data_IF_648555611308
#
_entry.id   IF_648555611308
#
_cell.length_a   1.000
_cell.length_b   1.000
_cell.length_c   1.000
_cell.angle_alpha   90.00
_cell.angle_beta   90.00
_cell.angle_gamma   90.00
#
_symmetry.space_group_name_H-M   'P 1'
#
loop_
_entity.id
_entity.type
_entity.pdbx_description
1 polymer ?
#
# COMPACT_ATOMS: atom_id res chain seq x y z
N UNK A 1 32.48 -20.78 -22.79
CA UNK A 1 32.34 -21.42 -21.71
C UNK A 1 31.55 -20.21 -21.04
N UNK A 2 30.25 -21.05 -20.34
CA UNK A 2 29.06 -19.90 -20.14
C UNK A 2 29.31 -19.95 -18.30
N UNK A 3 29.81 -18.90 -17.21
CA UNK A 3 29.95 -19.21 -16.09
C UNK A 3 28.23 -19.25 -15.57
N UNK A 4 28.06 -20.14 -15.27
CA UNK A 4 26.90 -20.57 -14.19
C UNK A 4 27.38 -19.80 -12.53
N UNK A 5 26.49 -18.54 -12.38
CA UNK A 5 26.68 -18.17 -11.03
C UNK A 5 25.37 -18.97 -10.57
N UNK A 6 26.18 -20.53 -10.04
CA UNK A 6 24.92 -20.92 -8.88
C UNK A 6 25.08 -19.98 -7.21
N UNK A 7 23.75 -19.58 -7.24
CA UNK A 7 23.68 -18.77 -6.03
C UNK A 7 23.59 -19.62 -4.76
N UNK A 8 24.29 -19.72 -4.03
CA UNK A 8 23.73 -20.25 -2.35
C UNK A 8 22.90 -20.69 -2.08
N UNK A 9 22.19 -21.68 -1.96
CA UNK A 9 20.78 -21.73 -1.24
C UNK A 9 20.61 -20.72 0.09
N UNK A 10 20.33 -19.30 0.05
CA UNK A 10 19.84 -18.79 1.17
C UNK A 10 18.89 -19.54 1.81
N UNK A 11 19.03 -20.12 2.99
CA UNK A 11 17.80 -20.90 3.93
C UNK A 11 17.77 -19.40 4.96
N UNK A 12 16.14 -19.37 4.06
CA UNK A 12 15.89 -17.97 4.54
C UNK A 12 15.05 -18.17 5.59
N UNK A 13 15.12 -17.25 6.73
CA UNK A 13 14.29 -17.18 7.45
C UNK A 13 13.26 -16.44 7.85
N UNK A 14 12.38 -16.78 6.26
CA UNK A 14 11.39 -15.99 6.38
C UNK A 14 10.29 -16.91 6.72
N UNK A 15 9.10 -16.43 6.84
CA UNK A 15 7.67 -17.01 7.42
C UNK A 15 6.95 -17.45 6.21
N UNK A 16 6.30 -18.52 5.45
CA UNK A 16 5.94 -18.75 4.59
C UNK A 16 4.63 -19.13 4.96
N UNK A 17 3.47 -18.35 3.89
CA UNK A 17 2.39 -17.90 4.37
C UNK A 17 1.27 -18.29 3.09
N UNK A 18 0.02 -18.62 3.57
CA UNK A 18 -0.89 -18.87 2.40
C UNK A 18 -1.97 -17.42 2.52
N UNK A 19 -1.63 -16.68 1.66
CA UNK A 19 -2.06 -15.38 2.21
C UNK A 19 -2.74 -14.41 0.87
N UNK A 20 -3.58 -13.58 0.61
CA UNK A 20 -3.98 -12.73 -0.66
C UNK A 20 -3.48 -11.13 -0.60
N UNK A 21 -3.29 -10.98 -1.49
CA UNK A 21 -2.56 -9.96 -2.08
C UNK A 21 -2.40 -8.47 -0.56
N UNK A 22 -4.12 -8.50 -0.57
CA UNK A 22 -4.72 -7.53 0.49
C UNK A 22 -4.04 -7.63 2.19
N UNK A 23 -3.76 -9.47 1.86
CA UNK A 23 -3.26 -9.80 3.64
C UNK A 23 -1.87 -9.86 3.24
N UNK A 24 -1.21 -9.96 2.29
CA UNK A 24 0.29 -9.45 2.35
C UNK A 24 0.62 -8.20 2.64
N UNK A 25 -0.46 -7.07 1.65
CA UNK A 25 -0.40 -5.59 2.14
C UNK A 25 -0.16 -5.36 3.81
N UNK A 26 -1.06 -6.02 4.39
CA UNK A 26 -1.40 -5.92 5.86
C UNK A 26 -0.22 -6.25 6.46
N UNK A 27 0.12 -7.63 6.07
CA UNK A 27 1.48 -7.91 6.84
C UNK A 27 3.10 -7.15 6.59
N UNK A 28 3.18 -6.23 5.68
CA UNK A 28 3.96 -5.15 5.16
C UNK A 28 3.79 -4.08 6.41
N UNK A 29 2.76 -3.60 6.30
CA UNK A 29 2.12 -2.54 7.27
C UNK A 29 2.54 -2.89 8.47
N UNK A 30 1.90 -3.69 8.98
CA UNK A 30 2.47 -4.51 10.21
C UNK A 30 4.05 -4.37 10.75
N UNK A 31 4.42 -4.79 9.80
CA UNK A 31 6.12 -4.75 9.93
C UNK A 31 7.20 -3.24 9.28
N UNK A 32 6.10 -2.95 8.65
CA UNK A 32 6.31 -1.18 8.46
C UNK A 32 6.34 -0.78 9.81
N UNK A 33 5.37 -0.97 10.94
CA UNK A 33 5.43 0.19 12.17
C UNK A 33 4.33 1.15 11.31
N UNK A 34 3.67 1.35 10.69
CA UNK A 34 2.77 2.44 10.22
C UNK A 34 1.86 3.02 11.93
N UNK A 35 2.25 4.35 11.84
CA UNK A 35 1.30 4.89 12.87
C UNK A 35 0.06 5.46 12.57
N UNK A 36 -0.53 5.40 11.58
CA UNK A 36 -1.93 6.25 11.32
C UNK A 36 -2.28 5.27 10.13
N UNK A 37 -3.67 4.67 10.18
CA UNK A 37 -4.41 3.86 8.73
C UNK A 37 -5.60 5.01 9.01
N UNK A 38 -5.84 5.70 7.54
CA UNK A 38 -7.29 6.03 7.59
C UNK A 38 -8.28 5.08 6.65
N UNK A 39 -9.41 4.59 6.70
CA UNK A 39 -10.11 3.96 5.93
C UNK A 39 -11.77 4.21 5.63
N UNK A 40 -12.44 4.30 4.15
CA UNK A 40 -13.37 4.32 3.67
C UNK A 40 -13.76 3.31 2.71
N UNK A 41 -14.81 2.18 2.97
CA UNK A 41 -14.95 1.28 2.07
C UNK A 41 -15.72 1.58 0.84
N UNK A 42 -14.84 1.04 -0.20
CA UNK A 42 -15.17 0.54 -1.24
C UNK A 42 -13.96 -0.62 -1.74
N UNK A 43 -14.56 -1.29 -2.90
CA UNK A 43 -14.06 -2.33 -3.39
C UNK A 43 -12.83 -1.97 -3.92
N UNK A 44 -12.22 -2.72 -4.48
CA UNK A 44 -11.53 -3.85 -3.56
C UNK A 44 -10.59 -3.67 -2.55
N UNK A 45 -9.91 -2.70 -2.47
CA UNK A 45 -9.21 -1.92 -1.48
C UNK A 45 -9.09 -2.30 -0.06
N UNK A 46 -11.01 -2.19 0.06
CA UNK A 46 -11.05 -2.61 1.75
C UNK A 46 -10.92 -3.45 2.12
N UNK A 47 -10.23 -4.54 1.87
CA UNK A 47 -10.26 -5.75 1.78
C UNK A 47 -8.56 -5.73 2.85
N UNK A 48 -7.80 -4.49 2.54
CA UNK A 48 -6.57 -4.12 3.03
C UNK A 48 -7.08 -3.50 4.46
N UNK A 49 -8.20 -2.69 4.28
CA UNK A 49 -8.52 -2.29 5.41
C UNK A 49 -9.05 -3.08 6.56
N UNK A 50 -9.51 -3.98 6.36
CA UNK A 50 -10.53 -4.89 7.12
C UNK A 50 -9.20 -5.96 7.76
N UNK A 51 -7.97 -6.41 6.61
CA UNK A 51 -6.99 -7.20 7.06
C UNK A 51 -6.05 -6.19 8.46
N UNK A 52 -5.79 -5.17 8.25
CA UNK A 52 -5.00 -3.95 9.37
C UNK A 52 -5.53 -3.68 10.38
N UNK A 53 -7.15 -3.43 10.44
CA UNK A 53 -8.02 -3.60 11.53
C UNK A 53 -8.23 -4.77 12.33
N UNK A 54 -8.03 -5.90 11.76
CA UNK A 54 -8.20 -7.26 12.59
C UNK A 54 -6.56 -7.32 12.87
N UNK A 55 -5.31 -6.78 12.52
CA UNK A 55 -4.00 -6.63 13.32
C UNK A 55 -3.96 -5.72 14.10
N UNK A 56 -4.38 -4.83 14.06
CA UNK A 56 -4.50 -3.65 15.27
C UNK A 56 -5.68 -3.93 16.50
N UNK A 57 -6.78 -5.25 16.19
CA UNK A 57 -7.73 -5.19 17.27
C UNK A 57 -6.76 -6.70 18.36
N UNK A 58 -6.56 -7.16 17.35
CA UNK A 58 -5.49 -8.40 18.07
C UNK A 58 -4.12 -8.21 18.50
N UNK A 59 -3.59 -6.92 18.57
CA UNK A 59 -2.51 -6.45 19.23
C UNK A 59 -0.96 -6.43 18.18
N UNK A 60 -1.10 -6.58 16.98
CA UNK A 60 -0.33 -7.57 16.30
C UNK A 60 0.48 -6.21 15.74
N UNK A 61 -0.22 -4.98 15.74
CA UNK A 61 -0.13 -3.91 15.09
C UNK A 61 -0.59 -2.43 16.27
N UNK A 62 0.00 -1.40 16.41
CA UNK A 62 -0.29 -0.43 17.47
C UNK A 62 -0.24 1.11 16.39
N UNK A 63 -1.18 0.97 16.05
CA UNK A 63 -1.69 2.19 15.17
C UNK A 63 -3.09 3.15 14.74
N UNK A 64 -2.90 4.24 15.05
CA UNK A 64 -4.43 4.68 14.94
C UNK A 64 -4.92 4.23 13.72
N UNK A 65 -6.42 3.89 13.97
CA UNK A 65 -7.35 3.55 12.61
C UNK A 65 -8.51 4.64 12.58
N UNK A 66 -8.48 5.49 11.60
CA UNK A 66 -9.60 6.11 11.75
C UNK A 66 -10.77 5.98 10.90
N UNK A 67 -11.83 5.86 10.69
CA UNK A 67 -12.61 5.87 9.60
C UNK A 67 -13.29 7.32 9.26
N UNK A 68 -12.52 7.42 8.32
CA UNK A 68 -13.60 8.64 7.72
C UNK A 68 -14.52 8.57 6.95
N UNK A 69 -15.37 9.43 6.49
CA UNK A 69 -16.73 9.87 6.19
C UNK A 69 -16.72 9.92 4.84
N UNK A 70 -15.51 9.87 4.07
CA UNK A 70 -15.64 9.58 2.40
C UNK A 70 -14.08 9.57 1.82
N UNK A 71 -13.58 9.25 0.80
CA UNK A 71 -12.09 9.18 0.74
C UNK A 71 -11.92 10.50 0.46
N UNK A 72 -12.25 11.53 -0.05
CA UNK A 72 -11.79 13.40 0.34
C UNK A 72 -10.98 13.39 1.58
N UNK A 73 -11.97 13.28 2.82
CA UNK A 73 -11.53 13.26 4.28
C UNK A 73 -10.54 12.27 4.49
N UNK A 74 -10.42 10.90 3.67
CA UNK A 74 -9.20 9.73 4.35
C UNK A 74 -8.05 10.13 3.88
N UNK A 75 -8.16 10.97 2.45
CA UNK A 75 -6.62 11.12 1.75
C UNK A 75 -6.01 12.62 2.47
N UNK A 76 -7.07 13.75 3.11
CA UNK A 76 -6.65 14.62 4.20
C UNK A 76 -6.07 14.21 5.20
N UNK A 77 -7.25 13.32 5.95
CA UNK A 77 -6.29 13.17 7.28
C UNK A 77 -4.90 12.41 7.52
N UNK A 78 -4.78 11.10 6.72
CA UNK A 78 -3.53 10.52 6.33
C UNK A 78 -2.13 11.76 5.79
N UNK A 79 -2.69 12.31 4.53
CA UNK A 79 -1.77 13.85 4.16
C UNK A 79 -0.93 14.66 5.50
N UNK A 80 -1.99 15.28 6.43
CA UNK A 80 -1.81 16.06 7.13
C UNK A 80 -1.27 15.30 8.84
N UNK A 81 -1.49 13.79 8.94
CA UNK A 81 -0.86 13.14 9.75
C UNK A 81 0.42 12.56 9.76
N UNK A 82 1.07 12.78 7.81
CA UNK A 82 2.48 12.54 7.64
C UNK A 82 3.10 14.19 7.59
N UNK A 83 2.59 14.81 7.60
CA UNK A 83 3.10 16.32 7.84
C UNK A 83 3.49 16.42 9.70
N UNK A 84 2.85 15.85 10.14
CA UNK A 84 3.53 15.84 11.46
C UNK A 84 4.53 14.72 11.86
N UNK A 85 4.83 13.68 11.22
CA UNK A 85 6.21 12.94 10.93
C UNK A 85 5.66 11.26 10.76
N UNK A 86 3.93 11.64 10.87
CA UNK A 86 3.68 9.84 10.87
C UNK A 86 3.85 9.36 10.02
N UNK A 87 4.44 7.71 10.17
CA UNK A 87 4.04 6.62 8.93
C UNK A 87 2.92 6.06 8.59
N UNK A 88 2.17 6.93 7.56
CA UNK A 88 0.71 6.75 6.70
C UNK A 88 0.25 6.01 6.01
N UNK A 89 -0.68 5.23 6.18
CA UNK A 89 -0.95 4.58 5.11
C UNK A 89 -3.06 4.57 4.63
N UNK A 90 -3.03 4.85 3.44
CA UNK A 90 -4.14 5.08 3.33
C UNK A 90 -4.96 4.32 1.63
N UNK A 91 -5.76 4.21 1.18
CA UNK A 91 -6.23 3.38 -0.21
C UNK A 91 -7.74 4.07 -0.81
N UNK A 92 -7.63 3.37 -1.82
CA UNK A 92 -9.44 3.60 -2.33
C UNK A 92 -9.03 2.66 -3.23
N UNK A 93 -9.95 2.94 -4.77
CA UNK A 93 -10.57 2.14 -5.42
C UNK A 93 -11.68 2.78 -6.18
N UNK A 94 -11.30 2.82 -7.88
CA UNK A 94 -12.37 3.08 -8.74
C UNK A 94 -12.56 4.84 -9.21
N UNK A 95 -13.79 5.12 -8.71
CA UNK A 95 -14.61 6.55 -8.11
C UNK A 95 -13.83 7.15 -7.05
N UNK A 96 -13.22 6.00 -5.95
CA UNK A 96 -13.02 6.60 -4.68
C UNK A 96 -11.70 7.43 -4.82
N UNK A 97 -10.67 7.11 -5.68
CA UNK A 97 -10.05 7.29 -5.98
C UNK A 97 -9.92 9.00 -6.63
N UNK A 98 -11.51 9.03 -7.78
CA UNK A 98 -11.26 10.52 -8.25
C UNK A 98 -12.00 11.29 -7.46
N UNK A 99 -13.14 10.41 -6.30
CA UNK A 99 -13.36 11.51 -5.09
C UNK A 99 -12.10 12.31 -4.22
N UNK A 100 -11.50 11.68 -4.14
CA UNK A 100 -9.93 12.32 -3.47
C UNK A 100 -9.04 13.12 -4.49
N UNK A 101 -9.41 13.37 -5.42
CA UNK A 101 -8.37 14.01 -6.23
C UNK A 101 -8.32 15.85 -5.93
N UNK A 102 -8.72 16.16 -5.24
CA UNK A 102 -8.01 17.93 -4.73
C UNK A 102 -6.58 17.29 -3.86
N UNK A 103 -7.42 16.54 -3.31
CA UNK A 103 -5.81 15.97 -1.68
C UNK A 103 -4.57 15.06 -2.56
N UNK A 104 -5.23 14.75 -3.53
CA UNK A 104 -4.02 13.42 -4.26
C UNK A 104 -3.44 14.66 -5.20
N UNK A 105 -4.20 16.23 -5.70
CA UNK A 105 -2.86 17.09 -6.79
C UNK A 105 -2.38 17.73 -6.09
N UNK A 106 -2.46 17.82 -4.25
CA UNK A 106 -1.67 18.71 -3.14
C UNK A 106 -0.57 18.03 -2.65
N UNK A 107 -0.77 16.90 -2.95
CA UNK A 107 -0.05 15.72 -1.92
C UNK A 107 1.63 16.16 -2.41
N UNK A 108 1.78 15.74 -3.69
CA UNK A 108 2.90 15.66 -4.11
C UNK A 108 4.03 17.12 -4.34
N UNK A 109 3.41 18.16 -4.67
CA UNK A 109 3.88 19.90 -4.42
C UNK A 109 4.46 20.18 -2.50
N UNK A 110 3.71 19.67 -1.82
CA UNK A 110 3.96 19.61 -0.30
C UNK A 110 4.88 18.45 -0.12
N UNK A 111 5.62 17.99 -0.70
CA UNK A 111 6.19 16.66 -0.65
C UNK A 111 6.21 16.22 0.88
N UNK A 112 4.64 15.37 0.59
CA UNK A 112 4.11 14.28 1.48
C UNK A 112 4.94 13.09 0.69
N UNK A 113 5.62 12.41 2.14
CA UNK A 113 5.66 11.28 1.94
C UNK A 113 4.68 9.85 1.93
N UNK A 114 3.59 9.99 2.05
CA UNK A 114 2.69 8.82 1.86
C UNK A 114 2.60 8.17 0.68
N UNK A 115 3.00 6.44 1.80
CA UNK A 115 1.70 5.56 0.42
C UNK A 115 0.52 5.20 0.55
N UNK A 116 0.05 5.01 -0.32
CA UNK A 116 -1.22 4.28 -0.47
C UNK A 116 -1.51 3.32 -1.51
N UNK A 117 -2.38 2.54 -1.34
CA UNK A 117 -2.53 1.51 -2.59
C UNK A 117 -3.85 1.96 -3.46
N UNK A 118 -4.02 2.04 -4.43
CA UNK A 118 -4.86 1.50 -5.87
C UNK A 118 -5.26 0.19 -5.50
N UNK A 119 -6.22 -0.66 -5.24
CA UNK A 119 -6.85 -1.01 -5.73
C UNK A 119 -7.92 -0.97 -6.46
N UNK A 120 -6.99 -1.21 -8.17
CA UNK A 120 -7.93 -0.74 -9.29
C UNK A 120 -9.11 -1.62 -9.68
N UNK A 121 -10.06 -0.78 -10.03
CA UNK A 121 -11.24 -1.04 -10.07
C UNK A 121 -11.89 0.60 -11.62
N UNK A 122 -12.55 -0.45 -12.08
CA UNK A 122 -13.50 0.35 -12.85
C UNK A 122 -14.19 1.52 -12.68
N UNK A 123 -14.29 2.54 -13.32
CA UNK A 123 -15.06 4.00 -13.27
C UNK A 123 -16.18 3.67 -13.46
N UNK A 124 -17.51 4.55 -12.69
CA UNK A 124 -18.54 4.46 -13.60
C UNK A 124 -18.83 5.04 -15.07
N UNK A 125 -19.33 4.46 -16.28
CA UNK A 125 -21.04 4.29 -16.00
C UNK A 125 -21.11 3.10 -16.79
N UNK A 126 -21.66 1.99 -16.34
CA UNK A 126 -22.82 1.96 -15.22
C UNK A 126 -22.39 1.50 -14.03
N UNK A 127 -20.65 1.61 -14.03
CA UNK A 127 -20.05 0.91 -12.59
C UNK A 127 -19.79 -0.18 -12.61
N UNK A 128 -18.45 -0.84 -13.24
CA UNK A 128 -17.90 -2.21 -13.36
C UNK A 128 -17.15 -2.73 -11.70
N UNK A 129 -17.32 -3.64 -11.54
CA UNK A 129 -16.41 -4.12 -10.35
C UNK A 129 -15.14 -4.70 -11.15
N UNK A 130 -15.57 -4.78 -12.47
CA UNK A 130 -13.57 -4.91 -12.59
C UNK A 130 -12.76 -4.34 -12.54
N UNK A 131 -11.57 -4.71 -12.93
CA UNK A 131 -10.29 -3.96 -12.77
C UNK A 131 -9.73 -3.31 -13.93
N UNK A 132 -10.00 -1.72 -14.12
CA UNK A 132 -9.22 -0.93 -15.20
C UNK A 132 -8.26 -0.33 -14.68
N UNK A 133 -7.29 0.30 -14.99
CA UNK A 133 -5.96 1.00 -14.74
C UNK A 133 -5.92 2.70 -14.78
N UNK A 134 -6.96 2.79 -15.06
CA UNK A 134 -7.65 4.26 -15.46
C UNK A 134 -7.85 5.01 -14.01
N UNK A 135 -7.75 4.71 -13.06
CA UNK A 135 -8.03 5.07 -11.75
C UNK A 135 -6.79 5.86 -11.38
N UNK A 136 -5.86 4.44 -11.19
CA UNK A 136 -4.21 4.86 -10.65
C UNK A 136 -3.20 5.96 -11.70
N UNK A 137 -3.67 5.94 -12.89
CA UNK A 137 -2.94 6.51 -14.26
C UNK A 137 -3.95 8.17 -14.28
N UNK A 138 -4.97 8.23 -13.45
CA UNK A 138 -5.44 9.37 -13.57
C UNK A 138 -3.85 10.56 -12.93
N UNK A 139 -3.68 10.46 -12.12
CA UNK A 139 -2.27 10.90 -11.38
C UNK A 139 -1.35 10.99 -11.66
N UNK A 140 -1.04 10.42 -12.74
CA UNK A 140 0.22 10.08 -13.41
C UNK A 140 1.37 11.47 -13.64
N UNK A 141 0.36 12.53 -14.03
CA UNK A 141 0.93 13.97 -14.52
C UNK A 141 1.02 14.75 -12.93
N UNK A 142 0.94 14.48 -11.82
CA UNK A 142 0.71 15.22 -10.54
C UNK A 142 2.26 15.09 -9.61
N UNK A 143 3.04 13.86 -10.15
CA UNK A 143 4.08 13.75 -9.10
C UNK A 143 3.91 12.63 -8.00
N UNK A 144 2.83 12.02 -8.45
CA UNK A 144 3.18 10.83 -7.84
C UNK A 144 3.90 9.70 -8.42
N UNK A 145 4.35 9.04 -7.23
CA UNK A 145 5.10 7.64 -8.07
C UNK A 145 4.04 6.50 -8.17
N UNK A 146 4.31 5.75 -9.54
CA UNK A 146 3.10 4.73 -9.28
C UNK A 146 3.81 3.80 -9.59
N UNK A 147 3.46 2.18 -8.44
CA UNK A 147 4.37 0.93 -8.75
C UNK A 147 2.76 -0.20 -9.03
N UNK A 148 3.27 -0.90 -10.17
CA UNK A 148 2.07 -1.81 -10.08
C UNK A 148 2.75 -3.10 -9.58
N UNK A 149 1.84 -4.04 -8.91
CA UNK A 149 2.34 -5.48 -8.58
C UNK A 149 1.53 -6.55 -9.16
N UNK A 150 2.30 -7.79 -9.43
CA UNK A 150 1.09 -9.03 -10.05
C UNK A 150 1.05 -9.35 -9.22
N UNK A 151 1.77 -9.88 -8.06
CA UNK A 151 1.59 -11.33 -7.54
C UNK A 151 1.63 -10.79 -5.84
N UNK A 152 1.04 -11.93 -4.78
CA UNK A 152 0.76 -11.47 -3.34
C UNK A 152 2.46 -10.98 -2.85
N UNK A 153 3.22 -11.70 -2.86
CA UNK A 153 4.90 -11.30 -2.79
C UNK A 153 4.95 -10.52 -2.97
N UNK A 154 4.88 -9.52 -4.23
CA UNK A 154 5.45 -8.42 -4.78
C UNK A 154 4.71 -7.25 -4.15
N UNK A 155 3.09 -7.76 -3.81
CA UNK A 155 2.76 -6.67 -2.72
C UNK A 155 3.33 -6.34 -1.69
N UNK A 156 3.45 -7.70 -0.87
CA UNK A 156 4.22 -7.26 0.60
C UNK A 156 5.90 -6.51 0.35
N UNK A 157 6.42 -6.83 -0.81
CA UNK A 157 7.95 -6.41 -0.84
C UNK A 157 7.78 -5.34 -0.94
N UNK A 158 6.64 -4.69 -2.08
CA UNK A 158 6.96 -3.34 -2.88
C UNK A 158 6.15 -2.43 -1.69
N UNK A 159 5.50 -3.08 -0.90
CA UNK A 159 5.12 -1.98 0.56
C UNK A 159 6.13 -1.42 1.18
N UNK A 160 6.85 -2.61 1.48
CA UNK A 160 7.91 -2.28 2.35
C UNK A 160 9.11 -1.35 1.26
N UNK A 161 9.27 -1.80 -0.08
CA UNK A 161 10.20 -1.29 -0.66
C UNK A 161 9.34 0.57 -1.10
N UNK A 162 8.25 1.01 -0.76
CA UNK A 162 7.58 2.14 -1.05
C UNK A 162 7.69 2.89 0.09
N UNK A 163 7.59 2.47 1.35
CA UNK A 163 8.28 3.19 2.23
C UNK A 163 9.70 3.73 2.33
N UNK A 164 10.47 3.00 1.64
CA UNK A 164 12.22 3.31 2.22
C UNK A 164 12.11 4.35 0.83
N UNK A 165 11.73 4.40 0.04
CA UNK A 165 11.41 5.32 -1.37
C UNK A 165 10.98 6.43 -1.06
N UNK A 166 9.84 6.46 -0.51
CA UNK A 166 9.00 7.80 -0.24
C UNK A 166 9.71 8.69 0.57
N UNK A 167 9.96 7.88 2.21
CA UNK A 167 10.73 8.70 3.06
C UNK A 167 12.11 8.82 2.88
N UNK A 168 13.08 8.39 1.46
CA UNK A 168 13.82 8.55 1.73
C UNK A 168 14.07 10.29 1.38
N UNK A 169 14.97 10.97 1.78
CA UNK A 169 15.10 13.05 1.53
C UNK A 169 15.39 12.92 0.79
N UNK A 170 16.21 12.80 -0.15
CA UNK A 170 16.61 12.71 -2.05
C UNK A 170 15.30 12.40 -2.59
N UNK A 171 14.37 11.87 -1.94
CA UNK A 171 13.14 11.56 -2.99
C UNK A 171 11.73 12.41 -2.27
N UNK A 172 11.27 12.12 -0.91
CA UNK A 172 10.50 12.69 -0.32
C UNK A 172 9.14 13.41 -1.10
N UNK A 173 8.52 11.91 -1.70
CA UNK A 173 7.00 12.40 -2.77
C UNK A 173 6.35 11.30 -2.27
N UNK A 174 5.10 11.21 -2.42
CA UNK A 174 4.18 9.92 -2.23
C UNK A 174 3.89 9.24 -3.15
N UNK A 175 3.51 7.80 -3.05
CA UNK A 175 3.67 6.32 -3.60
C UNK A 175 2.70 6.33 -3.69
N UNK A 176 2.10 5.49 -5.04
CA UNK A 176 0.82 4.64 -5.11
C UNK A 176 0.95 3.22 -5.69
N UNK A 177 0.73 2.32 -4.64
CA UNK A 177 1.02 0.59 -5.12
C UNK A 177 -0.49 0.58 -5.69
N UNK A 178 -0.35 0.09 -7.05
CA UNK A 178 -1.83 -0.52 -7.87
C UNK A 178 -1.81 -1.71 -7.85
N UNK A 179 -2.52 -2.29 -8.01
CA UNK A 179 -2.68 -3.69 -7.59
C UNK A 179 -4.05 -4.14 -7.83
N UNK A 180 -4.36 -5.06 -8.89
CA UNK A 180 -5.08 -5.59 -9.64
C UNK A 180 -6.48 -6.09 -8.92
N UNK A 181 -7.63 -5.51 -8.98
CA UNK A 181 -8.87 -5.77 -8.06
C UNK A 181 -9.31 -7.05 -8.60
N UNK A 182 -9.93 -7.87 -7.43
CA UNK A 182 -10.08 -9.32 -7.23
C UNK A 182 -8.52 -10.02 -8.04
N UNK A 183 -7.92 -10.34 -8.79
CA UNK A 183 -7.14 -10.71 -9.23
C UNK A 183 -5.91 -10.63 -8.21
N UNK A 184 -5.47 -10.31 -8.04
CA UNK A 184 -4.33 -9.79 -6.86
C UNK A 184 -4.91 -9.61 -5.42
N UNK A 185 -5.83 -8.58 -5.23
CA UNK A 185 -6.50 -8.22 -3.89
C UNK A 185 -6.97 -9.49 -3.18
N UNK A 186 -7.35 -10.23 -3.88
CA UNK A 186 -8.67 -11.77 -3.11
C UNK A 186 -8.04 -12.73 -3.66
N UNK A 187 -7.05 -13.52 -4.24
CA UNK A 187 -6.29 -14.52 -4.34
C UNK A 187 -5.30 -14.72 -3.93
N UNK A 188 -5.07 -15.69 -3.00
CA UNK A 188 -4.41 -16.21 -2.47
C UNK A 188 -3.29 -16.91 -2.93
N UNK A 189 -1.86 -16.77 -2.60
CA UNK A 189 -0.55 -17.13 -3.18
C UNK A 189 0.03 -17.51 -1.79
N UNK A 190 1.17 -18.08 -1.90
CA UNK A 190 2.30 -18.10 -0.85
C UNK A 190 3.51 -17.31 -0.93
N UNK A 191 3.44 -16.41 0.05
CA UNK A 191 4.47 -15.03 0.34
C UNK A 191 5.63 -15.74 1.54
N UNK A 192 6.44 -15.19 1.00
CA UNK A 192 7.60 -15.40 2.18
C UNK A 192 7.51 -13.84 2.87
N UNK A 193 7.15 -13.87 4.21
CA UNK A 193 7.17 -12.73 4.88
C UNK A 193 8.55 -12.82 6.04
N UNK A 194 8.92 -11.60 5.45
CA UNK A 194 10.42 -11.21 5.88
C UNK A 194 10.35 -11.11 7.91
N UNK A 195 11.21 -11.23 8.40
CA UNK A 195 11.28 -11.12 9.54
C UNK A 195 11.38 -9.63 10.23
N UNK A 196 10.82 -9.40 11.45
CA UNK A 196 10.97 -7.80 11.96
C UNK A 196 12.49 -7.13 11.80
N UNK A 197 13.17 -8.15 12.22
CA UNK A 197 14.57 -8.08 12.20
C UNK A 197 15.52 -7.45 10.96
N UNK A 198 14.95 -7.91 9.87
CA UNK A 198 14.98 -8.02 8.14
C UNK A 198 14.43 -6.38 8.31
N UNK A 199 13.29 -6.28 8.28
CA UNK A 199 13.11 -5.02 8.11
C UNK A 199 13.25 -4.13 8.46
N UNK A 200 13.19 -3.78 10.17
CA UNK A 200 13.72 -3.29 10.53
C UNK A 200 15.49 -2.59 10.66
N UNK A 201 16.12 -3.48 9.99
CA UNK A 201 17.54 -3.11 9.06
C UNK A 201 17.29 -2.44 8.09
N UNK A 202 16.26 -2.59 7.16
CA UNK A 202 16.02 -2.13 5.97
C UNK A 202 15.05 -0.83 6.04
N UNK A 203 14.34 -0.42 6.83
CA UNK A 203 13.52 0.33 7.18
C UNK A 203 13.82 0.79 8.46
N UNK A 204 14.47 1.83 8.96
CA UNK A 204 14.69 2.55 10.02
C UNK A 204 13.10 3.68 10.28
N UNK A 205 13.02 3.48 11.60
CA UNK A 205 12.14 4.33 12.48
C UNK A 205 12.52 5.78 11.92
#
# INVERSE_FOLDING_TARGET
>A
MALETNAAPVVSDDQEMLISGSEACAEALALADIDVVTAYPIRPYDTVMQAIAKKIANGKLTAEYIVAEGEHSQFEVVKHASTVGARVFCGSSGVGWMYAMECLTVTPPLRVPMVCMVGNRALDDPGAFGVEHNDALTVRDLGWMLIWVDTAQEMLDTTLLAYRIAEDRRVFLPIAISADGAFLTHSQAICQVPTRAKVDRFLPP
#
